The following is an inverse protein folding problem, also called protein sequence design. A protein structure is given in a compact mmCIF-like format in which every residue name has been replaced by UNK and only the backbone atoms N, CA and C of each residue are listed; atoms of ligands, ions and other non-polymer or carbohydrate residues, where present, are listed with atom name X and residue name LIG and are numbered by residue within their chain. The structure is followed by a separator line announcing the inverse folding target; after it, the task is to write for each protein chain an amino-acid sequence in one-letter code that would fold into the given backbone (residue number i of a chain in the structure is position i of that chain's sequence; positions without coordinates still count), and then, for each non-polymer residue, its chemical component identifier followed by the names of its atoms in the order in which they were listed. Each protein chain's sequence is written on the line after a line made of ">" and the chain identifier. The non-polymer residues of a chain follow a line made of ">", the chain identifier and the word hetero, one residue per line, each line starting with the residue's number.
data_IF_502262078241
#
_entry.id   IF_502262078241
#
_cell.length_a   1.000
_cell.length_b   1.000
_cell.length_c   1.000
_cell.angle_alpha   90.00
_cell.angle_beta   90.00
_cell.angle_gamma   90.00
#
_symmetry.space_group_name_H-M   'P 1'
#
loop_
_entity.id
_entity.type
_entity.pdbx_description
1 polymer ?
#
# COMPACT_ATOMS: atom_id res chain seq x y z
N UNK A 1 -47.72 -11.00 9.01
CA UNK A 1 -46.67 -11.41 8.54
C UNK A 1 -46.33 -9.97 8.19
N UNK A 2 -45.27 -9.32 9.16
CA UNK A 2 -44.21 -8.25 9.18
C UNK A 2 -42.98 -8.38 8.87
N UNK A 3 -42.76 -7.51 7.71
CA UNK A 3 -41.80 -7.06 7.02
C UNK A 3 -40.66 -6.75 7.94
N UNK A 4 -39.37 -7.67 8.13
CA UNK A 4 -38.08 -7.12 8.27
C UNK A 4 -36.90 -7.80 7.29
N UNK A 5 -36.65 -6.24 6.14
CA UNK A 5 -35.59 -5.63 5.80
C UNK A 5 -34.51 -6.01 6.52
N UNK A 6 -32.93 -6.19 6.43
CA UNK A 6 -31.69 -6.46 7.01
C UNK A 6 -31.46 -4.78 6.34
N UNK A 7 -31.72 -3.69 7.37
CA UNK A 7 -30.94 -2.76 7.25
C UNK A 7 -29.49 -2.93 6.61
N UNK A 8 -29.00 -2.01 5.46
CA UNK A 8 -28.06 -2.39 4.67
C UNK A 8 -27.33 -1.23 5.30
N UNK A 9 -27.21 -0.75 6.36
CA UNK A 9 -27.05 0.43 7.23
C UNK A 9 -25.69 0.25 8.50
N UNK A 10 -24.62 -0.28 7.96
CA UNK A 10 -23.75 -1.02 8.72
C UNK A 10 -22.37 -0.09 8.22
N UNK A 11 -22.28 1.37 8.43
CA UNK A 11 -20.80 1.97 8.64
C UNK A 11 -19.35 1.24 8.57
N UNK A 12 -18.87 0.78 7.64
CA UNK A 12 -17.28 0.48 7.63
C UNK A 12 -16.82 1.70 6.58
N UNK A 13 -17.22 2.56 6.48
CA UNK A 13 -16.79 4.02 6.39
C UNK A 13 -15.93 4.82 7.19
N UNK A 14 -14.75 3.90 8.30
CA UNK A 14 -14.00 5.30 8.38
C UNK A 14 -12.53 4.71 7.84
N UNK A 15 -11.89 5.69 7.27
CA UNK A 15 -10.80 5.95 7.08
C UNK A 15 -9.66 5.10 7.88
N UNK A 16 -8.91 4.48 8.13
CA UNK A 16 -7.69 4.28 9.22
C UNK A 16 -6.78 4.78 8.62
N UNK A 17 -7.23 6.28 9.86
CA UNK A 17 -6.05 7.67 9.83
C UNK A 17 -5.69 7.41 11.01
N UNK A 18 -4.92 6.23 11.28
CA UNK A 18 -3.56 6.34 11.93
C UNK A 18 -2.88 7.43 12.31
N UNK A 19 -2.44 8.46 12.99
CA UNK A 19 -1.95 9.38 13.31
C UNK A 19 -0.37 9.04 12.35
N UNK A 20 0.09 9.68 11.05
CA UNK A 20 1.37 9.22 10.55
C UNK A 20 2.60 9.63 11.61
N UNK A 21 2.69 10.29 12.71
CA UNK A 21 3.93 9.74 13.72
C UNK A 21 3.23 8.56 14.99
N UNK A 22 2.31 7.95 14.65
CA UNK A 22 2.02 6.96 15.42
C UNK A 22 2.61 5.70 14.77
N UNK A 23 2.04 5.87 13.70
CA UNK A 23 2.40 4.72 12.14
C UNK A 23 4.42 4.81 12.16
N UNK A 24 4.91 5.33 12.04
CA UNK A 24 6.10 5.44 12.26
C UNK A 24 6.68 5.29 13.41
N UNK A 25 5.90 5.39 14.63
CA UNK A 25 6.43 4.76 15.99
C UNK A 25 6.38 3.27 16.19
N UNK A 26 5.88 3.10 15.69
CA UNK A 26 4.84 1.34 15.56
C UNK A 26 6.26 0.85 14.57
N UNK A 27 6.37 1.14 13.49
CA UNK A 27 7.05 0.76 12.23
C UNK A 27 8.45 0.62 12.49
N UNK A 28 9.43 1.43 13.27
CA UNK A 28 10.84 1.49 13.29
C UNK A 28 11.52 0.24 13.70
N UNK A 29 10.08 -0.62 15.03
CA UNK A 29 10.49 -1.90 15.26
C UNK A 29 11.01 -2.80 14.21
N UNK A 30 11.92 -3.56 14.34
CA UNK A 30 12.28 -4.66 13.38
C UNK A 30 10.76 -6.12 13.69
N UNK A 31 10.91 -6.29 14.86
CA UNK A 31 9.98 -6.99 15.36
C UNK A 31 8.33 -7.03 14.89
N UNK A 32 8.14 -5.56 14.82
CA UNK A 32 6.47 -5.19 14.96
C UNK A 32 6.75 -5.11 13.23
N UNK A 33 7.15 -4.82 12.37
CA UNK A 33 7.51 -5.09 10.95
C UNK A 33 7.17 -6.62 10.56
N UNK A 34 7.67 -7.52 11.24
CA UNK A 34 8.20 -8.62 11.13
C UNK A 34 6.80 -9.82 11.62
N UNK A 35 6.68 -9.06 12.64
CA UNK A 35 4.87 -9.16 13.02
C UNK A 35 3.89 -9.09 11.64
N UNK A 36 3.78 -7.76 11.69
CA UNK A 36 2.94 -7.47 10.64
C UNK A 36 2.87 -8.61 9.39
N UNK A 37 4.17 -8.74 8.71
CA UNK A 37 4.18 -9.87 7.47
C UNK A 37 3.19 -10.83 7.93
N UNK A 38 3.78 -11.43 9.46
CA UNK A 38 2.96 -12.79 9.79
C UNK A 38 1.45 -12.94 9.18
N UNK A 39 0.98 -11.72 9.56
CA UNK A 39 -0.35 -11.38 9.79
C UNK A 39 -0.60 -11.57 8.72
N UNK A 40 0.06 -10.33 7.95
CA UNK A 40 -0.55 -9.84 6.38
C UNK A 40 -0.86 -11.25 5.87
N UNK A 41 0.63 -12.05 5.92
CA UNK A 41 0.26 -13.95 4.82
C UNK A 41 -1.04 -14.24 5.36
N UNK A 42 -1.37 -14.56 6.79
CA UNK A 42 -2.00 -15.36 7.29
C UNK A 42 -3.47 -14.78 7.63
N UNK A 43 -3.97 -13.57 6.51
CA UNK A 43 -4.97 -12.79 6.69
C UNK A 43 -5.45 -13.27 5.46
N UNK A 44 -6.93 -13.44 5.13
CA UNK A 44 -7.83 -13.19 6.39
C UNK A 44 -8.24 -14.41 7.53
N UNK A 45 -7.45 -15.49 7.09
CA UNK A 45 -7.74 -16.48 8.69
C UNK A 45 -7.34 -16.51 9.63
N UNK A 46 -6.38 -15.31 9.36
CA UNK A 46 -5.79 -15.00 10.85
C UNK A 46 -4.43 -15.85 11.00
N UNK A 47 -4.13 -15.58 12.46
CA UNK A 47 -2.91 -16.01 13.01
C UNK A 47 -2.94 -15.85 14.47
N UNK A 48 -3.11 -16.91 15.30
CA UNK A 48 -3.32 -16.87 17.19
C UNK A 48 -1.27 -16.40 17.19
N UNK A 49 -1.99 -15.76 18.54
CA UNK A 49 -0.73 -15.09 19.32
C UNK A 49 0.55 -16.01 19.95
N UNK A 50 0.31 -17.36 20.17
CA UNK A 50 0.86 -18.52 20.24
C UNK A 50 2.15 -18.81 18.83
N UNK A 51 1.36 -18.99 18.16
CA UNK A 51 1.75 -19.14 16.61
C UNK A 51 2.68 -17.70 15.95
N UNK A 52 2.60 -16.79 16.56
CA UNK A 52 3.10 -16.02 15.94
C UNK A 52 4.36 -16.05 16.90
N UNK A 53 4.05 -16.14 18.31
CA UNK A 53 5.21 -16.05 19.31
C UNK A 53 6.45 -17.12 19.35
N UNK A 54 5.76 -18.36 18.53
CA UNK A 54 7.18 -18.98 17.88
C UNK A 54 7.75 -18.91 16.51
N UNK A 55 6.70 -18.19 15.78
CA UNK A 55 7.56 -17.75 14.59
C UNK A 55 8.97 -16.14 14.93
N UNK A 56 8.37 -15.46 15.96
CA UNK A 56 9.29 -14.49 16.25
C UNK A 56 10.02 -14.61 16.90
N UNK A 57 9.95 -15.78 17.45
CA UNK A 57 11.12 -16.14 18.18
C UNK A 57 11.90 -17.21 17.06
N UNK A 58 11.71 -17.52 16.04
CA UNK A 58 12.61 -18.35 14.93
C UNK A 58 13.21 -17.29 14.46
N UNK A 59 12.42 -16.27 13.93
CA UNK A 59 13.04 -15.40 12.74
C UNK A 59 14.41 -14.67 14.03
N UNK A 60 14.03 -14.44 15.45
CA UNK A 60 15.43 -13.34 15.97
C UNK A 60 16.58 -14.40 16.33
N UNK A 61 16.49 -15.67 16.72
CA UNK A 61 17.24 -16.38 17.33
C UNK A 61 18.33 -16.74 16.40
N UNK A 62 18.68 -16.42 15.37
CA UNK A 62 19.90 -17.14 14.85
C UNK A 62 20.95 -16.90 15.25
N UNK A 63 21.42 -15.94 16.39
CA UNK A 63 22.55 -16.19 16.87
C UNK A 63 22.59 -16.64 18.34
N UNK A 64 21.39 -17.04 19.31
CA UNK A 64 21.02 -17.51 20.07
C UNK A 64 20.86 -19.00 20.15
N UNK A 65 21.15 -19.73 20.48
CA UNK A 65 20.82 -21.11 20.38
C UNK A 65 19.30 -21.58 20.94
N UNK A 66 18.78 -22.31 20.16
CA UNK A 66 17.71 -23.31 20.72
C UNK A 66 16.68 -22.24 21.38
N UNK A 67 15.42 -22.05 21.05
CA UNK A 67 14.00 -21.35 21.04
C UNK A 67 13.69 -22.41 22.41
N UNK A 68 13.69 -21.41 23.71
CA UNK A 68 13.64 -21.88 24.79
C UNK A 68 12.18 -21.89 25.08
N UNK A 69 11.34 -22.34 25.68
CA UNK A 69 9.73 -22.73 26.43
C UNK A 69 9.62 -21.26 27.55
N UNK A 70 10.68 -20.92 27.70
CA UNK A 70 10.68 -19.54 28.35
C UNK A 70 11.07 -18.34 27.67
N UNK A 71 11.77 -18.48 26.30
CA UNK A 71 11.57 -17.36 25.31
C UNK A 71 10.41 -16.86 24.77
N UNK A 72 9.59 -18.27 24.44
CA UNK A 72 8.47 -17.95 23.81
C UNK A 72 7.65 -17.60 25.12
N UNK A 73 7.43 -18.07 26.39
CA UNK A 73 6.58 -17.12 27.06
C UNK A 73 6.74 -15.71 27.44
N UNK A 74 8.14 -15.00 27.40
CA UNK A 74 8.57 -13.73 27.37
C UNK A 74 7.88 -13.26 26.27
N UNK A 75 7.97 -13.79 25.08
CA UNK A 75 7.84 -13.29 23.60
C UNK A 75 5.93 -12.98 23.89
N UNK A 76 5.20 -14.04 24.27
CA UNK A 76 3.80 -14.15 24.25
C UNK A 76 3.57 -12.82 25.08
N UNK A 77 4.06 -12.67 26.33
CA UNK A 77 4.02 -11.52 27.38
C UNK A 77 4.28 -10.02 26.47
N UNK A 78 5.44 -10.29 25.97
CA UNK A 78 5.77 -9.09 25.17
C UNK A 78 4.74 -8.38 23.89
N UNK A 79 3.61 -9.56 23.43
CA UNK A 79 3.00 -9.88 22.21
C UNK A 79 1.77 -9.16 22.78
N UNK A 80 1.37 -9.49 24.21
CA UNK A 80 0.08 -9.18 24.61
C UNK A 80 -0.06 -7.84 24.97
N UNK A 81 0.86 -7.75 26.21
CA UNK A 81 0.62 -6.47 26.60
C UNK A 81 1.78 -5.14 25.67
N UNK A 82 2.27 -5.25 25.02
CA UNK A 82 3.18 -3.97 23.78
C UNK A 82 3.04 -4.61 22.68
N UNK A 83 3.19 -4.99 22.00
CA UNK A 83 3.66 -5.17 20.53
C UNK A 83 1.52 -5.12 20.05
N UNK A 84 1.27 -6.12 20.30
CA UNK A 84 -0.51 -6.19 19.80
C UNK A 84 -1.22 -5.09 19.96
N UNK A 85 -1.07 -4.54 21.47
CA UNK A 85 -1.79 -3.19 21.46
C UNK A 85 -1.43 -2.05 20.80
N UNK A 86 -0.06 -1.98 20.69
CA UNK A 86 0.23 -0.36 19.90
C UNK A 86 0.26 -0.37 18.67
N UNK A 87 -0.12 -1.85 18.06
CA UNK A 87 -0.67 -2.08 16.32
C UNK A 87 -2.19 -1.80 16.34
N UNK A 88 -3.22 -2.65 17.27
CA UNK A 88 -4.34 -2.47 17.04
C UNK A 88 -4.36 -0.64 17.20
N UNK A 89 -3.93 0.12 18.60
CA UNK A 89 -4.64 1.40 18.23
C UNK A 89 -4.28 2.16 17.31
N UNK A 90 -3.36 1.91 16.27
CA UNK A 90 -2.97 2.56 15.38
C UNK A 90 -4.10 1.94 13.95
N UNK A 91 -4.95 0.92 14.64
CA UNK A 91 -5.72 0.49 13.23
C UNK A 91 -5.15 -0.25 12.24
N UNK A 92 -3.72 -0.63 12.55
CA UNK A 92 -3.02 -2.05 11.59
C UNK A 92 -3.87 -3.15 11.48
N UNK A 93 -3.90 -3.57 12.82
CA UNK A 93 -4.56 -4.90 12.99
C UNK A 93 -5.75 -4.89 13.77
N UNK A 94 -5.96 -6.07 13.83
CA UNK A 94 -7.53 -6.19 14.37
C UNK A 94 -8.01 -7.40 14.87
N UNK A 95 -8.55 -8.10 16.21
CA UNK A 95 -8.69 -9.60 17.20
C UNK A 95 -9.84 -9.74 16.57
N UNK A 96 -9.76 -10.83 15.85
CA UNK A 96 -11.33 -11.44 15.49
C UNK A 96 -12.00 -12.31 16.57
N UNK A 97 -13.21 -12.85 16.61
CA UNK A 97 -13.90 -13.24 17.37
C UNK A 97 -13.11 -14.44 17.92
N UNK A 98 -12.71 -15.43 17.47
CA UNK A 98 -11.86 -16.07 17.72
C UNK A 98 -10.46 -16.35 18.46
N UNK A 99 -10.05 -15.06 18.51
CA UNK A 99 -9.20 -14.70 19.54
C UNK A 99 -7.52 -14.55 18.56
N UNK A 100 -7.69 -14.57 17.18
CA UNK A 100 -7.07 -14.68 16.49
C UNK A 100 -6.32 -13.24 15.68
N UNK A 101 -5.58 -13.15 15.45
CA UNK A 101 -4.97 -11.56 15.21
C UNK A 101 -4.64 -11.66 13.39
N UNK A 102 -5.83 -10.43 12.79
CA UNK A 102 -5.95 -9.99 11.23
C UNK A 102 -5.22 -8.78 11.15
N UNK A 103 -4.62 -8.98 9.88
CA UNK A 103 -4.79 -6.97 9.27
C UNK A 103 -5.77 -6.80 8.64
N UNK A 104 -6.07 -5.55 9.09
CA UNK A 104 -6.95 -4.30 8.69
C UNK A 104 -6.53 -4.39 6.90
N UNK A 105 -7.71 -3.56 6.54
CA UNK A 105 -7.66 -3.37 5.12
C UNK A 105 -6.94 -2.22 5.20
N UNK A 106 -5.51 -1.63 5.75
CA UNK A 106 -4.71 -0.80 5.40
C UNK A 106 -3.68 -0.61 4.46
N UNK A 107 -3.33 0.54 3.55
CA UNK A 107 -2.55 0.49 2.53
C UNK A 107 -1.74 0.00 2.89
N UNK A 108 -0.82 0.01 4.11
CA UNK A 108 0.63 -0.51 4.56
C UNK A 108 0.95 -2.36 4.02
N UNK A 109 -0.28 -2.57 4.05
CA UNK A 109 -0.64 -4.58 3.39
C UNK A 109 -0.44 -4.52 2.16
N UNK A 110 -0.49 -3.45 0.98
CA UNK A 110 -0.61 -3.69 -0.17
C UNK A 110 1.26 -3.12 -0.77
N UNK A 111 1.48 -2.79 0.64
CA UNK A 111 3.15 -2.86 0.42
C UNK A 111 3.95 -3.57 1.68
N UNK A 112 4.03 -4.50 1.44
CA UNK A 112 4.86 -5.31 2.60
C UNK A 112 6.35 -5.72 2.33
N UNK A 113 7.03 -5.12 1.05
CA UNK A 113 8.42 -5.03 1.12
C UNK A 113 8.57 -3.65 1.64
N UNK A 114 7.54 -2.46 2.10
CA UNK A 114 8.35 -1.65 3.07
C UNK A 114 8.44 -2.02 4.22
N UNK A 115 8.05 -2.85 4.68
CA UNK A 115 7.80 -3.14 6.09
C UNK A 115 9.57 -3.96 5.95
N UNK A 116 10.00 -4.62 4.69
CA UNK A 116 11.64 -5.19 4.55
C UNK A 116 12.51 -4.25 5.54
N UNK A 117 12.64 -3.18 5.05
CA UNK A 117 13.45 -2.24 6.01
C UNK A 117 12.63 -1.34 7.14
N UNK A 118 13.96 -0.62 8.03
CA UNK A 118 13.15 0.55 8.76
C UNK A 118 12.46 1.42 7.41
N UNK A 119 11.81 1.83 7.65
CA UNK A 119 10.83 3.00 7.04
C UNK A 119 11.90 4.19 6.93
N UNK A 120 12.38 5.04 5.72
CA UNK A 120 13.07 5.61 6.05
C UNK A 120 12.38 7.14 6.61
N UNK A 121 13.59 8.52 6.32
CA UNK A 121 12.33 9.36 7.06
C UNK A 121 11.49 9.68 5.79
N UNK A 122 10.69 10.52 5.90
CA UNK A 122 9.56 11.23 4.91
C UNK A 122 8.42 9.84 4.72
N UNK A 123 8.63 8.24 5.27
CA UNK A 123 7.83 7.51 5.01
C UNK A 123 6.15 7.68 5.16
N UNK A 124 6.19 8.52 5.90
CA UNK A 124 4.76 8.67 5.93
C UNK A 124 4.13 9.24 5.15
N UNK A 125 4.94 10.48 4.74
CA UNK A 125 4.11 11.59 2.91
C UNK A 125 4.06 10.94 2.32
N UNK A 126 4.96 9.84 2.00
CA UNK A 126 4.97 9.03 0.70
C UNK A 126 4.10 7.95 0.64
N UNK A 127 3.96 6.77 1.79
CA UNK A 127 2.58 6.39 2.22
C UNK A 127 1.34 7.11 1.89
N UNK A 128 0.72 8.53 2.37
CA UNK A 128 0.37 9.11 1.97
C UNK A 128 -0.07 9.89 0.79
N UNK A 129 1.01 9.83 -0.09
CA UNK A 129 1.15 9.82 -1.70
C UNK A 129 0.37 8.84 -2.26
N UNK A 130 1.05 7.74 -1.84
CA UNK A 130 0.62 6.36 -2.88
C UNK A 130 -0.67 5.97 -2.34
N UNK A 131 -1.50 6.93 -1.46
CA UNK A 131 -2.39 5.99 -0.74
C UNK A 131 -3.83 6.27 -1.97
N UNK A 132 -3.51 7.21 -3.01
CA UNK A 132 -4.53 7.57 -3.85
C UNK A 132 -3.95 6.86 -5.37
N UNK A 133 -4.63 5.98 -5.95
CA UNK A 133 -4.79 5.44 -7.06
C UNK A 133 -4.28 6.26 -8.49
N UNK A 134 -4.75 7.27 -8.49
CA UNK A 134 -4.09 8.33 -9.73
C UNK A 134 -3.05 8.38 -9.14
N UNK A 135 -2.37 8.87 -8.16
CA UNK A 135 -0.85 9.16 -7.34
C UNK A 135 0.09 8.32 -8.00
N UNK A 136 -0.34 7.10 -7.77
CA UNK A 136 0.38 5.43 -8.36
C UNK A 136 0.43 5.73 -9.55
N UNK A 137 -0.44 6.22 -10.50
CA UNK A 137 -0.39 5.91 -12.15
C UNK A 137 0.18 6.76 -12.87
N UNK A 138 0.40 8.15 -11.65
CA UNK A 138 1.14 9.16 -12.66
C UNK A 138 2.39 8.78 -12.02
N UNK A 139 3.15 7.89 -11.14
CA UNK A 139 4.41 7.66 -10.43
C UNK A 139 4.24 6.42 -11.82
N UNK A 140 3.82 5.43 -12.10
CA UNK A 140 4.25 4.22 -12.94
C UNK A 140 4.30 4.97 -14.11
N UNK A 141 3.18 5.67 -14.62
CA UNK A 141 3.51 6.68 -15.96
C UNK A 141 4.97 7.07 -16.03
N UNK A 142 5.44 8.23 -15.30
CA UNK A 142 6.37 8.91 -15.36
C UNK A 142 8.26 8.13 -14.79
N UNK A 143 7.88 6.77 -14.64
CA UNK A 143 8.92 5.57 -14.10
C UNK A 143 9.58 5.37 -15.22
N UNK A 144 8.03 5.25 -16.57
CA UNK A 144 8.15 4.32 -17.45
C UNK A 144 9.26 5.11 -18.80
N UNK A 145 8.91 6.70 -18.43
CA UNK A 145 9.34 7.10 -19.54
C UNK A 145 10.59 8.26 -19.48
N UNK A 146 11.30 7.40 -18.35
CA UNK A 146 12.74 7.32 -18.06
C UNK A 146 13.40 9.16 -18.33
N UNK A 147 12.51 9.93 -17.82
CA UNK A 147 13.07 11.82 -18.02
C UNK A 147 11.99 12.77 -18.18
N UNK A 148 11.80 13.65 -18.48
CA UNK A 148 11.20 14.92 -18.07
C UNK A 148 10.09 14.95 -19.01
N UNK A 149 8.66 14.97 -18.49
CA UNK A 149 7.69 14.97 -19.28
C UNK A 149 6.57 16.34 -19.10
N UNK A 150 5.95 16.28 -20.39
CA UNK A 150 4.94 18.19 -19.86
C UNK A 150 3.81 16.98 -19.40
N UNK A 151 3.25 17.89 -18.56
CA UNK A 151 1.84 18.03 -17.79
C UNK A 151 0.56 17.29 -18.50
N UNK A 152 0.75 18.39 -19.89
CA UNK A 152 -0.46 17.90 -20.72
C UNK A 152 -0.01 16.52 -21.47
N UNK A 153 0.94 16.13 -21.82
CA UNK A 153 1.34 14.93 -21.82
C UNK A 153 1.40 13.59 -21.11
N UNK A 154 1.52 14.19 -19.44
CA UNK A 154 1.30 13.15 -18.85
C UNK A 154 -0.21 13.30 -18.26
N UNK A 155 -1.07 14.10 -18.79
CA UNK A 155 -2.80 13.85 -18.40
C UNK A 155 -3.10 12.81 -19.68
N UNK A 156 -2.63 13.00 -20.71
CA UNK A 156 -2.88 12.14 -21.61
C UNK A 156 -2.73 10.64 -21.03
N UNK A 157 -1.48 10.24 -20.91
CA UNK A 157 -0.94 9.28 -20.40
C UNK A 157 -1.77 8.51 -19.28
N UNK A 158 -2.06 9.00 -18.03
CA UNK A 158 -2.76 9.04 -16.97
C UNK A 158 -4.21 8.53 -17.70
N UNK A 159 -4.73 9.07 -18.02
CA UNK A 159 -6.25 9.10 -18.58
C UNK A 159 -6.31 8.25 -19.42
N UNK A 160 -5.38 7.51 -20.18
CA UNK A 160 -5.71 6.18 -20.87
C UNK A 160 -5.17 5.00 -19.58
N UNK A 161 -4.32 5.26 -18.88
CA UNK A 161 -3.83 4.26 -17.89
C UNK A 161 -5.08 3.84 -17.18
N UNK A 162 -5.78 4.73 -16.68
CA UNK A 162 -7.33 4.80 -15.92
C UNK A 162 -8.44 4.46 -16.46
N UNK A 163 -8.58 5.09 -17.54
CA UNK A 163 -9.50 4.08 -18.52
C UNK A 163 -9.43 2.62 -18.99
N UNK A 164 -8.05 2.12 -18.77
CA UNK A 164 -8.27 0.78 -19.16
C UNK A 164 -8.08 0.02 -20.97
N UNK A 165 -8.86 1.18 -21.43
CA UNK A 165 -8.69 1.17 -23.09
C UNK A 165 -7.62 1.92 -23.83
N UNK A 166 -6.75 1.25 -24.39
CA UNK A 166 -5.97 1.68 -25.46
C UNK A 166 -5.99 2.27 -26.44
N UNK A 167 -7.84 2.27 -26.65
CA UNK A 167 -8.17 2.83 -28.07
C UNK A 167 -9.88 3.06 -28.60
N UNK A 168 -9.98 4.38 -27.46
CA UNK A 168 -10.67 5.36 -27.80
C UNK A 168 -9.71 6.10 -27.75
N UNK A 169 -10.09 7.39 -28.38
CA UNK A 169 -9.64 8.80 -27.99
C UNK A 169 -10.49 8.92 -26.84
N UNK A 170 -10.27 9.37 -25.38
CA UNK A 170 -10.47 10.10 -24.47
C UNK A 170 -10.77 11.31 -24.58
N UNK A 171 -11.94 11.69 -24.31
CA UNK A 171 -12.70 12.80 -25.34
C UNK A 171 -11.64 14.01 -24.41
N UNK A 172 -11.52 15.47 -25.11
CA UNK A 172 -10.90 16.31 -25.10
C UNK A 172 -10.70 16.95 -23.26
N UNK A 173 -12.02 16.38 -23.08
CA UNK A 173 -12.64 16.36 -22.05
C UNK A 173 -12.40 16.35 -20.70
N UNK A 174 -12.32 14.86 -21.07
CA UNK A 174 -11.57 13.35 -19.82
C UNK A 174 -9.96 14.11 -19.82
N UNK A 175 -9.66 14.24 -21.05
CA UNK A 175 -8.05 14.74 -20.47
C UNK A 175 -7.30 16.27 -20.01
N UNK A 176 -8.47 17.03 -20.08
CA UNK A 176 -8.35 18.16 -19.58
C UNK A 176 -8.80 18.49 -18.01
N UNK A 177 -9.90 17.50 -17.64
CA UNK A 177 -9.82 17.24 -16.22
C UNK A 177 -9.44 16.89 -15.47
N UNK A 178 -8.44 16.02 -16.03
CA UNK A 178 -7.16 14.81 -15.48
C UNK A 178 -5.81 15.70 -15.43
N UNK A 179 -5.85 17.10 -16.60
CA UNK A 179 -5.05 17.92 -16.65
C UNK A 179 -5.29 19.06 -15.44
N UNK A 180 -6.11 19.31 -15.09
CA UNK A 180 -6.36 20.24 -14.04
C UNK A 180 -6.37 19.56 -12.76
N UNK A 181 -6.53 18.36 -12.45
CA UNK A 181 -6.73 17.78 -11.50
C UNK A 181 -5.04 17.34 -10.76
N UNK A 182 -4.28 17.07 -12.25
CA UNK A 182 -2.88 16.88 -12.05
C UNK A 182 -1.86 18.12 -11.72
N UNK A 183 -2.49 19.50 -12.05
CA UNK A 183 -1.71 20.64 -11.93
C UNK A 183 -1.81 20.96 -10.60
N UNK A 184 -3.04 21.09 -10.03
CA UNK A 184 -4.08 21.39 -8.98
C UNK A 184 -3.63 20.80 -7.76
N UNK A 185 -3.95 19.45 -8.40
CA UNK A 185 -4.04 18.64 -6.58
C UNK A 185 -2.77 17.87 -6.36
N UNK A 186 -2.51 16.48 -7.78
CA UNK A 186 -1.84 15.73 -7.85
C UNK A 186 -0.68 15.82 -7.77
N UNK A 187 0.26 16.93 -8.66
CA UNK A 187 1.73 17.10 -8.66
C UNK A 187 1.78 17.76 -7.38
N UNK A 188 1.60 18.58 -7.36
CA UNK A 188 1.84 18.88 -5.24
C UNK A 188 2.43 18.55 -4.27
N UNK A 189 1.37 17.35 -4.28
CA UNK A 189 1.19 16.71 -3.49
C UNK A 189 2.36 15.65 -3.12
N UNK A 190 2.81 15.21 -4.53
CA UNK A 190 3.60 14.05 -4.98
C UNK A 190 5.30 14.96 -5.01
N UNK A 191 5.07 16.13 -5.36
CA UNK A 191 6.46 17.23 -5.50
C UNK A 191 6.71 17.23 -3.74
N UNK A 192 5.86 17.36 -2.81
CA UNK A 192 5.86 17.92 -1.34
C UNK A 192 6.19 16.63 -0.51
N UNK A 193 6.27 15.30 -1.43
CA UNK A 193 6.80 13.92 -0.68
C UNK A 193 7.61 13.46 -1.67
N UNK A 194 8.44 14.42 -1.94
CA UNK A 194 9.56 14.14 -2.59
C UNK A 194 9.79 13.02 -3.62
N UNK A 195 9.08 12.97 -4.37
CA UNK A 195 8.75 11.39 -5.41
C UNK A 195 8.80 12.27 -6.68
N UNK A 196 8.23 13.22 -7.06
CA UNK A 196 8.64 14.00 -8.53
C UNK A 196 9.51 15.09 -8.38
N UNK A 197 10.03 15.98 -9.22
CA UNK A 197 10.71 17.19 -9.24
C UNK A 197 9.17 17.49 -10.15
N UNK A 198 8.32 18.41 -9.82
CA UNK A 198 7.85 19.22 -10.70
C UNK A 198 8.17 20.83 -10.82
N UNK A 199 7.97 21.58 -11.95
CA UNK A 199 8.27 23.06 -12.34
C UNK A 199 6.45 23.92 -12.99
N UNK A 200 6.31 24.32 -11.73
CA UNK A 200 4.62 24.83 -12.59
C UNK A 200 4.96 25.26 -13.74
N UNK A 201 5.84 26.40 -13.44
CA UNK A 201 5.77 27.59 -14.80
C UNK A 201 6.62 26.89 -15.97
N UNK A 202 7.01 26.39 -16.07
CA UNK A 202 7.67 25.21 -17.39
C UNK A 202 6.21 23.98 -18.11
N UNK A 203 5.32 23.68 -16.49
CA UNK A 203 4.34 22.63 -17.09
C UNK A 203 5.41 20.94 -16.78
N UNK A 204 6.59 21.09 -15.97
CA UNK A 204 7.01 19.71 -16.92
C UNK A 204 7.54 18.83 -15.19
N UNK A 205 7.41 17.41 -15.26
CA UNK A 205 7.45 17.30 -14.31
C UNK A 205 7.89 15.57 -14.72
N UNK A 206 9.09 15.29 -13.82
CA UNK A 206 10.42 14.35 -13.85
C UNK A 206 10.10 13.26 -12.58
N UNK A 207 9.95 11.80 -12.29
CA UNK A 207 10.52 10.96 -11.13
C UNK A 207 11.69 10.95 -10.97
N UNK A 208 11.63 11.16 -9.95
CA UNK A 208 13.00 11.52 -8.97
C UNK A 208 13.35 10.77 -8.29
N UNK A 209 12.59 9.07 -8.36
CA UNK A 209 12.33 8.28 -7.25
C UNK A 209 12.58 8.81 -5.80
N UNK A 210 12.30 8.05 -4.62
CA UNK A 210 12.33 8.01 -3.31
C UNK A 210 13.87 6.77 -2.79
N UNK A 211 14.29 7.06 -1.63
CA UNK A 211 14.57 5.61 -0.92
C UNK A 211 13.83 4.68 -0.37
N UNK A 212 12.60 5.47 0.17
CA UNK A 212 11.42 4.48 0.22
C UNK A 212 11.03 3.71 -0.70
N UNK A 213 10.94 3.99 -1.42
CA UNK A 213 10.84 3.48 -2.85
C UNK A 213 12.13 2.62 -3.56
N UNK A 214 12.79 2.44 -3.30
CA UNK A 214 14.09 1.94 -3.99
C UNK A 214 14.88 0.47 -3.47
N UNK A 215 13.59 -0.02 -1.79
CA UNK A 215 13.80 -0.71 -1.32
C UNK A 215 12.92 -1.80 -1.47
N UNK A 216 12.07 -1.45 -2.58
CA UNK A 216 10.63 -2.73 -3.26
C UNK A 216 10.22 -1.97 -4.48
N UNK A 217 11.22 -1.30 -5.48
CA UNK A 217 10.18 -0.24 -6.57
C UNK A 217 9.77 -1.45 -7.41
N UNK A 218 10.50 -2.21 -7.49
CA UNK A 218 9.95 -3.16 -8.94
C UNK A 218 8.10 -3.95 -8.64
N UNK A 219 7.90 -4.02 -7.39
CA UNK A 219 6.65 -4.40 -7.02
C UNK A 219 5.74 -3.85 -7.00
N UNK A 220 6.06 -2.60 -6.51
CA UNK A 220 4.85 -1.61 -5.94
C UNK A 220 4.10 -0.94 -7.12
N UNK A 221 4.97 -0.68 -8.03
CA UNK A 221 4.33 -0.03 -9.73
C UNK A 221 3.79 -0.97 -10.58
N UNK A 222 4.08 -2.24 -9.98
CA UNK A 222 4.12 -3.00 -10.82
C UNK A 222 2.58 -4.23 -10.63
N UNK A 223 2.16 -3.85 -9.39
CA UNK A 223 1.18 -4.80 -8.72
C UNK A 223 -0.18 -4.41 -9.29
N UNK A 224 -0.64 -2.82 -9.71
CA UNK A 224 -1.51 -2.34 -10.14
C UNK A 224 -2.33 -2.83 -11.48
N UNK A 225 -0.89 -3.33 -12.34
CA UNK A 225 -1.59 -4.49 -13.56
C UNK A 225 -2.28 -5.66 -13.58
N UNK A 226 -1.88 -5.95 -12.12
CA UNK A 226 -2.70 -8.21 -11.68
C UNK A 226 -3.88 -7.55 -11.74
N UNK A 227 -5.28 -6.87 -12.17
CA UNK A 227 -6.48 -6.79 -11.98
C UNK A 227 -6.72 -6.77 -13.70
N UNK A 228 -6.25 -6.04 -14.27
CA UNK A 228 -6.78 -5.75 -16.10
C UNK A 228 -5.71 -6.86 -17.04
N UNK A 229 -4.41 -6.46 -16.54
CA UNK A 229 -3.91 -8.16 -17.71
C UNK A 229 -4.39 -9.13 -17.93
N UNK A 230 -4.81 -10.22 -16.69
CA UNK A 230 -5.01 -11.53 -16.60
C UNK A 230 -6.38 -11.62 -17.37
N UNK A 231 -7.60 -10.63 -17.66
CA UNK A 231 -8.44 -10.98 -18.09
C UNK A 231 -8.71 -10.77 -19.66
N UNK A 232 -7.67 -9.39 -19.87
CA UNK A 232 -7.38 -9.24 -21.27
C UNK A 232 -6.58 -10.32 -21.61
N UNK A 233 -5.70 -10.28 -21.59
CA UNK A 233 -4.58 -11.70 -22.48
C UNK A 233 -5.94 -12.78 -22.89
N UNK A 234 -6.66 -13.40 -21.83
CA UNK A 234 -7.69 -14.42 -22.83
C UNK A 234 -8.19 -14.03 -23.56
N UNK A 235 -8.87 -12.83 -23.45
CA UNK A 235 -9.66 -12.13 -24.53
C UNK A 235 -8.76 -11.88 -25.84
N UNK A 236 -7.79 -11.40 -25.81
CA UNK A 236 -6.96 -11.94 -26.90
C UNK A 236 -6.63 -12.45 -27.83
N UNK A 237 -6.33 -14.06 -27.05
CA UNK A 237 -5.88 -14.87 -27.75
C UNK A 237 -6.80 -15.70 -28.00
N UNK A 238 -8.40 -15.40 -27.88
CA UNK A 238 -9.39 -16.17 -28.13
C UNK A 238 -10.34 -15.85 -29.24
N UNK A 239 -9.98 -14.21 -29.60
CA UNK A 239 -10.06 -13.88 -31.03
C UNK A 239 -9.91 -13.51 -32.25
N UNK A 240 -8.27 -14.35 -31.98
CA UNK A 240 -7.54 -14.74 -33.42
C UNK A 240 -7.47 -16.27 -33.74
N UNK A 241 -8.31 -17.02 -33.46
CA UNK A 241 -8.34 -18.70 -33.33
C UNK A 241 -9.54 -18.63 -34.24
N UNK A 242 -10.26 -17.78 -35.25
CA UNK A 242 -10.97 -18.24 -36.28
C UNK A 242 -10.89 -17.62 -37.66
#
# INVERSE_FOLDING_TARGET
>A
MTTTEPDRNSAHALGSTARPQALRTVLSSDRRRELLRLVARASPSGISKETLAARLCETGDVRSGSVTDEGRRKMLASLHHRDLPALIDVGLLTTADDGTIVATGHSLFDHLDILATEPPDGFEAVSDALAHSRRRSILAVLHRRNGSVSTRSLARAVTADESGFVVYPSSSDDVDDVYVSLVHVHLPILSDADLIAYDPDSGRVRYEGHPALSAGSETILERDRSITDDEFEIELLSRHAD
#
